data_IF_395076249937
#
_entry.id   IF_395076249937
#
_cell.length_a   1.000
_cell.length_b   1.000
_cell.length_c   1.000
_cell.angle_alpha   90.00
_cell.angle_beta   90.00
_cell.angle_gamma   90.00
#
_symmetry.space_group_name_H-M   'P 1'
#
loop_
_entity.id
_entity.type
_entity.pdbx_description
1 polymer ?
#
# COMPACT_ATOMS: atom_id res chain seq x y z
N UNK A 1 38.57 35.81 10.86
CA UNK A 1 37.74 35.42 12.03
C UNK A 1 36.71 35.15 11.52
N UNK A 2 36.43 33.63 11.01
CA UNK A 2 35.82 32.18 11.43
C UNK A 2 33.97 32.32 11.81
N UNK A 3 33.57 32.18 11.14
CA UNK A 3 32.33 31.46 11.45
C UNK A 3 32.25 30.65 10.27
N UNK A 4 32.67 29.36 9.89
CA UNK A 4 32.54 28.12 11.05
C UNK A 4 31.14 27.69 11.50
N UNK A 5 30.13 28.04 10.48
CA UNK A 5 29.27 26.36 10.96
C UNK A 5 28.77 25.85 9.69
N UNK A 6 29.17 24.36 9.78
CA UNK A 6 29.24 23.41 9.09
C UNK A 6 27.91 22.83 10.18
N UNK A 7 27.31 21.70 9.02
CA UNK A 7 25.72 20.73 9.70
C UNK A 7 24.85 20.83 10.33
N UNK A 8 23.93 20.18 10.64
CA UNK A 8 23.18 19.38 9.28
C UNK A 8 21.78 19.42 9.39
N UNK A 9 21.05 19.48 8.12
CA UNK A 9 19.69 18.99 7.79
C UNK A 9 19.83 17.23 7.86
N UNK A 10 18.65 17.28 9.30
CA UNK A 10 18.27 15.97 9.45
C UNK A 10 17.75 15.15 8.44
N UNK A 11 17.98 14.82 7.35
CA UNK A 11 17.28 12.92 6.85
C UNK A 11 16.66 12.97 7.99
N UNK A 12 15.34 13.48 7.93
CA UNK A 12 14.06 12.66 8.52
C UNK A 12 13.89 11.51 7.91
N UNK A 13 13.64 10.01 8.32
CA UNK A 13 13.76 9.19 7.79
C UNK A 13 12.80 9.08 6.78
N UNK A 14 12.61 8.57 5.83
CA UNK A 14 11.51 8.04 4.91
C UNK A 14 10.88 6.99 5.20
N UNK A 15 9.88 7.37 6.41
CA UNK A 15 8.98 6.46 7.07
C UNK A 15 8.22 5.92 5.68
N UNK A 16 8.26 4.44 5.33
CA UNK A 16 7.46 3.82 4.40
C UNK A 16 6.24 4.06 4.30
N UNK A 17 5.86 5.11 3.28
CA UNK A 17 4.31 5.08 2.76
C UNK A 17 3.72 4.00 2.53
N UNK A 18 2.87 3.60 4.03
CA UNK A 18 1.90 2.66 3.92
C UNK A 18 1.31 2.75 2.16
N UNK A 19 0.69 1.75 1.84
CA UNK A 19 -0.06 1.90 0.23
C UNK A 19 -1.24 2.99 0.85
N UNK A 20 -1.68 3.73 0.13
CA UNK A 20 -2.99 4.47 0.47
C UNK A 20 -4.56 3.31 -0.10
N UNK A 21 -5.25 3.14 -0.13
CA UNK A 21 -6.54 2.90 -0.49
C UNK A 21 -7.87 3.57 -0.60
N UNK A 22 -8.24 3.72 -1.54
CA UNK A 22 -10.17 4.56 -1.62
C UNK A 22 -10.89 3.94 -0.88
N UNK A 23 -11.04 4.31 0.65
CA UNK A 23 -12.05 3.87 1.37
C UNK A 23 -13.54 3.56 0.55
N UNK A 24 -14.13 2.51 0.65
CA UNK A 24 -15.67 2.38 1.00
C UNK A 24 -16.51 2.77 1.49
N UNK A 25 -17.56 3.87 0.79
CA UNK A 25 -18.49 4.14 2.57
C UNK A 25 -19.49 3.21 2.70
N UNK A 26 -19.63 1.70 1.93
CA UNK A 26 -20.84 1.02 2.24
C UNK A 26 -20.07 0.17 3.00
N UNK A 27 -18.89 -0.35 3.34
CA UNK A 27 -18.18 -1.42 3.63
C UNK A 27 -16.67 -0.85 4.74
N UNK A 28 -16.93 -0.12 5.63
CA UNK A 28 -15.92 0.18 6.57
C UNK A 28 -14.88 -0.76 6.53
N UNK A 29 -13.70 -0.31 6.78
CA UNK A 29 -12.73 -1.06 6.52
C UNK A 29 -12.27 -1.81 5.33
N UNK A 30 -13.04 -1.45 4.23
CA UNK A 30 -12.59 -2.23 2.92
C UNK A 30 -12.37 -0.91 2.22
N UNK A 31 -11.70 -1.39 1.02
CA UNK A 31 -11.30 0.07 -0.36
C UNK A 31 -10.80 -0.87 -1.32
N UNK A 32 -10.63 -0.14 -2.40
CA UNK A 32 -9.66 -0.16 -3.62
C UNK A 32 -8.19 0.23 -3.82
N UNK A 33 -7.51 -0.03 -4.05
CA UNK A 33 -6.50 0.17 -4.27
C UNK A 33 -6.11 0.05 -5.73
N UNK A 34 -5.32 1.13 -6.59
CA UNK A 34 -4.66 1.08 -7.43
C UNK A 34 -3.41 0.54 -7.91
N UNK A 35 -3.06 -0.45 -8.55
CA UNK A 35 -1.84 -2.06 -8.64
C UNK A 35 -1.38 -0.59 -9.81
N UNK A 36 0.45 -1.15 -9.28
CA UNK A 36 1.22 -0.52 -10.55
C UNK A 36 2.62 -1.95 -10.54
N UNK A 37 3.25 -1.34 -11.33
CA UNK A 37 4.18 -1.82 -12.23
C UNK A 37 5.32 -2.66 -10.63
N UNK A 38 5.53 -4.25 -10.96
CA UNK A 38 5.93 -4.44 -9.80
C UNK A 38 5.10 -4.81 -8.39
N UNK A 39 4.30 -4.49 -8.23
CA UNK A 39 3.21 -4.67 -7.26
C UNK A 39 3.28 -6.54 -7.27
N UNK A 40 2.85 -7.30 -6.26
CA UNK A 40 3.01 -8.23 -5.55
C UNK A 40 1.49 -8.53 -4.27
N UNK A 41 0.66 -9.29 -4.67
CA UNK A 41 0.09 -9.80 -3.88
C UNK A 41 0.46 -9.72 -2.07
N UNK A 42 1.45 -10.49 -1.52
CA UNK A 42 2.16 -10.21 -0.39
C UNK A 42 2.72 -9.26 -0.03
N UNK A 43 3.15 -8.26 -0.72
CA UNK A 43 3.58 -6.77 -0.44
C UNK A 43 2.20 -5.77 -0.41
N UNK A 44 1.26 -6.21 -0.90
CA UNK A 44 0.05 -5.64 -0.94
C UNK A 44 -0.79 -5.73 0.18
N UNK A 45 -0.88 -6.88 0.66
CA UNK A 45 -1.22 -7.71 1.80
C UNK A 45 -0.53 -7.21 3.27
N UNK A 46 0.57 -7.22 3.27
CA UNK A 46 1.58 -7.12 4.06
C UNK A 46 0.88 -5.27 4.15
N UNK A 47 0.96 -4.30 3.94
CA UNK A 47 0.88 -3.32 4.15
C UNK A 47 -0.74 -2.70 4.37
N UNK A 48 -1.40 -3.59 3.70
CA UNK A 48 -2.63 -3.14 4.26
C UNK A 48 -3.17 -4.11 5.91
N UNK A 49 -2.43 -4.76 5.48
CA UNK A 49 -3.02 -5.79 7.11
C UNK A 49 -3.90 -7.26 6.53
N UNK A 50 -3.96 -7.25 5.11
CA UNK A 50 -4.61 -8.18 4.52
C UNK A 50 -3.64 -9.94 4.71
N UNK A 51 -4.65 -10.86 4.07
CA UNK A 51 -4.29 -12.08 3.60
C UNK A 51 -4.20 -11.90 2.05
N UNK A 52 -2.84 -12.35 1.40
CA UNK A 52 -2.59 -12.57 -0.15
C UNK A 52 -3.89 -13.12 -0.88
N UNK A 53 -4.05 -14.34 -0.13
CA UNK A 53 -5.13 -15.41 -0.79
C UNK A 53 -6.16 -14.73 -0.84
N UNK A 54 -6.90 -13.82 0.67
CA UNK A 54 -8.02 -13.74 0.83
C UNK A 54 -8.23 -12.61 -0.61
N UNK A 55 -7.43 -11.69 -0.65
CA UNK A 55 -7.34 -10.66 -1.55
C UNK A 55 -7.46 -11.50 -3.15
N UNK A 56 -6.82 -12.23 -3.34
CA UNK A 56 -7.11 -13.10 -4.70
C UNK A 56 -8.15 -13.57 -4.93
N UNK A 57 -8.56 -14.28 -3.61
CA UNK A 57 -9.98 -14.43 -3.67
C UNK A 57 -11.60 -13.84 -4.00
N UNK A 58 -10.72 -12.58 -3.33
CA UNK A 58 -12.18 -11.46 -3.14
C UNK A 58 -11.85 -10.82 -4.61
N UNK A 59 -11.22 -10.82 -5.37
CA UNK A 59 -10.71 -10.20 -6.58
C UNK A 59 -10.69 -10.90 -8.18
N UNK A 60 -11.23 -12.50 -7.70
CA UNK A 60 -11.29 -13.49 -9.04
C UNK A 60 -10.14 -13.66 -9.66
N UNK A 61 -8.62 -13.31 -8.62
CA UNK A 61 -7.42 -13.57 -9.43
C UNK A 61 -7.06 -14.92 -8.61
N UNK A 62 -6.99 -16.20 -10.10
CA UNK A 62 -7.13 -17.27 -10.05
C UNK A 62 -5.16 -17.82 -9.55
N UNK A 63 -4.03 -17.09 -10.27
CA UNK A 63 -2.52 -16.97 -9.33
C UNK A 63 -2.04 -15.69 -9.20
N UNK A 64 -2.00 -15.97 -7.56
CA UNK A 64 -1.31 -14.85 -6.39
C UNK A 64 0.13 -14.34 -7.11
N UNK A 65 0.57 -15.02 -8.31
CA UNK A 65 1.68 -14.54 -8.67
C UNK A 65 1.74 -13.49 -9.54
N UNK A 66 1.17 -13.58 -10.64
CA UNK A 66 0.49 -12.79 -12.22
C UNK A 66 -0.99 -11.84 -11.49
N UNK A 67 -0.15 -11.07 -10.57
CA UNK A 67 -0.97 -9.68 -10.27
C UNK A 67 -1.33 -8.86 -11.85
N UNK A 68 -2.09 -8.54 -12.45
CA UNK A 68 -2.12 -7.58 -13.48
C UNK A 68 -1.43 -5.76 -12.82
N UNK A 69 -0.73 -5.60 -13.58
CA UNK A 69 -0.92 -4.08 -13.24
C UNK A 69 -1.53 -2.70 -13.42
N UNK A 70 -1.89 -2.41 -13.17
CA UNK A 70 -2.79 -0.89 -13.55
C UNK A 70 -4.49 -1.07 -13.24
N UNK A 71 -4.38 -1.76 -12.40
CA UNK A 71 -5.89 -2.51 -12.34
C UNK A 71 -6.27 -1.91 -10.72
N UNK A 72 -7.47 -1.80 -10.87
CA UNK A 72 -8.15 -1.87 -9.42
C UNK A 72 -8.57 -3.06 -8.79
N UNK A 73 -8.16 -3.34 -7.72
CA UNK A 73 -8.66 -4.29 -6.69
C UNK A 73 -8.61 -4.27 -5.34
N UNK A 74 -9.74 -4.56 -4.86
CA UNK A 74 -10.27 -4.61 -3.83
C UNK A 74 -9.68 -5.15 -2.29
N UNK A 75 -9.54 -4.20 -1.45
CA UNK A 75 -8.34 -4.70 -0.30
C UNK A 75 -9.16 -4.44 0.97
N UNK A 76 -8.14 -4.97 2.20
CA UNK A 76 -8.70 -3.88 3.64
C UNK A 76 -8.47 -3.16 3.53
N UNK A 77 -8.62 -1.78 3.39
CA UNK A 77 -8.37 -0.20 3.89
C UNK A 77 -8.03 0.29 4.99
N UNK A 78 -6.98 -0.11 6.10
CA UNK A 78 -7.00 0.77 7.43
C UNK A 78 -7.18 1.71 7.20
N UNK A 79 -7.94 2.38 7.94
CA UNK A 79 -8.02 3.90 8.16
C UNK A 79 -9.56 4.43 8.91
N UNK A 80 -9.32 5.32 9.77
CA UNK A 80 -10.42 5.64 10.72
C UNK A 80 -11.63 6.36 9.44
N UNK A 81 -12.38 5.94 9.42
CA UNK A 81 -13.58 6.59 9.08
C UNK A 81 -14.02 7.88 9.30
#
# INVERSE_FOLDING_TARGET
MRFSDLAVVAFAGIALAKRGCRHDHKNPGMGWYWTVEFDDLYSIARDFGDDADAIARRNGIKDVRLLPAFINIYVKCPGTV
#
